data_IF_144406815071
#
_entry.id   IF_144406815071
#
_cell.length_a   1.000
_cell.length_b   1.000
_cell.length_c   1.000
_cell.angle_alpha   90.00
_cell.angle_beta   90.00
_cell.angle_gamma   90.00
#
_symmetry.space_group_name_H-M   'P 1'
#
loop_
_entity.id
_entity.type
_entity.pdbx_description
1 polymer ?
#
# COMPACT_ATOMS: atom_id res chain seq x y z
N UNK A 1 -45.42 15.71 26.80
CA UNK A 1 -45.56 14.64 27.88
C UNK A 1 -44.37 14.39 28.01
N UNK A 2 -44.31 13.38 29.41
CA UNK A 2 -43.22 13.14 29.82
C UNK A 2 -42.33 12.02 29.67
N UNK A 3 -41.03 11.97 29.75
CA UNK A 3 -40.19 11.21 29.94
C UNK A 3 -39.36 11.24 31.33
N UNK A 4 -39.40 9.96 32.21
CA UNK A 4 -38.66 10.55 33.45
C UNK A 4 -37.62 10.61 33.21
N UNK A 5 -36.80 11.10 34.37
CA UNK A 5 -35.88 10.82 34.88
C UNK A 5 -35.72 9.75 36.33
N UNK A 6 -35.68 8.78 35.97
CA UNK A 6 -35.06 7.63 37.00
C UNK A 6 -32.93 7.53 37.33
N UNK A 7 -32.83 7.74 38.29
CA UNK A 7 -31.91 7.64 39.11
C UNK A 7 -31.65 6.72 40.06
N UNK A 8 -30.40 5.72 39.80
CA UNK A 8 -30.44 4.95 40.72
C UNK A 8 -28.63 4.86 40.65
N UNK A 9 -27.95 5.13 42.09
CA UNK A 9 -26.35 5.31 42.05
C UNK A 9 -26.02 3.91 42.21
N UNK A 10 -25.00 4.16 41.52
CA UNK A 10 -23.68 3.06 41.84
C UNK A 10 -22.27 4.07 41.53
N UNK A 11 -21.56 4.36 42.42
CA UNK A 11 -20.14 5.02 42.10
C UNK A 11 -18.96 4.44 41.86
N UNK A 12 -19.13 3.93 40.47
CA UNK A 12 -17.88 3.27 39.35
C UNK A 12 -18.02 3.75 37.88
N UNK A 13 -17.13 4.56 37.54
CA UNK A 13 -16.96 5.63 36.67
C UNK A 13 -18.26 5.60 35.46
N UNK A 14 -18.86 6.49 35.74
CA UNK A 14 -19.94 6.92 34.87
C UNK A 14 -19.65 7.09 33.47
N UNK A 15 -20.08 6.08 32.59
CA UNK A 15 -19.44 6.14 30.82
C UNK A 15 -20.88 6.30 30.75
N UNK A 16 -20.88 7.41 29.76
CA UNK A 16 -22.45 7.83 28.88
C UNK A 16 -22.70 7.86 27.49
N UNK A 17 -23.22 6.85 26.89
CA UNK A 17 -23.43 7.18 25.28
C UNK A 17 -24.46 8.27 25.08
N UNK A 18 -23.89 8.81 24.13
CA UNK A 18 -25.17 10.13 23.56
C UNK A 18 -25.11 9.75 22.32
N UNK A 19 -26.65 9.10 22.08
CA UNK A 19 -27.25 9.64 20.69
C UNK A 19 -27.47 10.99 20.00
N UNK A 20 -27.06 11.19 19.13
CA UNK A 20 -26.94 12.97 18.62
C UNK A 20 -27.28 12.34 17.59
N UNK A 21 -28.19 12.79 16.62
CA UNK A 21 -29.01 13.47 15.39
C UNK A 21 -28.63 14.96 15.20
N UNK A 22 -27.63 15.33 14.58
CA UNK A 22 -27.97 16.81 13.97
C UNK A 22 -28.91 16.60 13.03
N UNK A 23 -29.70 17.76 13.29
CA UNK A 23 -30.59 17.75 12.03
C UNK A 23 -30.76 19.04 12.26
N UNK A 24 -29.75 19.72 11.10
CA UNK A 24 -29.87 21.31 10.81
C UNK A 24 -31.17 21.48 9.90
N UNK A 25 -32.20 22.67 10.43
CA UNK A 25 -33.16 23.37 9.90
C UNK A 25 -32.82 24.47 9.27
N UNK A 26 -33.33 23.86 7.72
CA UNK A 26 -33.50 25.13 6.80
C UNK A 26 -34.57 25.58 7.04
N UNK A 27 -34.42 26.91 6.83
CA UNK A 27 -35.50 27.93 6.83
C UNK A 27 -36.31 27.31 5.95
N UNK A 28 -38.11 27.93 6.13
CA UNK A 28 -38.96 27.35 5.49
C UNK A 28 -38.98 27.89 4.39
N UNK A 29 -38.23 27.66 3.29
CA UNK A 29 -38.28 28.25 1.82
C UNK A 29 -37.04 27.73 0.85
N UNK A 30 -36.19 27.28 1.48
CA UNK A 30 -34.81 26.80 0.86
C UNK A 30 -35.23 25.68 -0.06
N UNK A 31 -35.23 26.03 -1.50
CA UNK A 31 -34.91 25.39 -2.60
C UNK A 31 -33.78 24.50 -2.67
N UNK A 32 -33.44 22.80 -2.56
CA UNK A 32 -32.37 21.78 -2.84
C UNK A 32 -31.38 22.34 -3.21
N UNK A 33 -31.39 22.97 -4.87
CA UNK A 33 -30.61 23.74 -5.83
C UNK A 33 -29.91 24.78 -5.34
N UNK A 34 -29.96 26.18 -4.43
CA UNK A 34 -29.73 27.15 -4.06
C UNK A 34 -29.12 27.07 -3.33
N UNK A 35 -28.37 25.93 -2.35
CA UNK A 35 -27.54 25.77 -1.17
C UNK A 35 -26.38 25.70 -1.88
N UNK A 36 -25.87 25.18 -2.96
CA UNK A 36 -24.46 24.71 -3.44
C UNK A 36 -24.04 26.27 -3.87
N UNK A 37 -24.91 27.15 -4.14
CA UNK A 37 -23.79 28.55 -4.34
C UNK A 37 -23.59 29.26 -3.54
N UNK A 38 -23.97 28.70 -2.00
CA UNK A 38 -24.04 29.60 -0.48
C UNK A 38 -22.40 28.45 0.33
N UNK A 39 -22.05 27.73 -0.26
CA UNK A 39 -21.13 26.74 -0.19
C UNK A 39 -21.29 26.02 1.61
N UNK A 40 -22.91 25.24 1.30
CA UNK A 40 -23.09 24.74 2.20
C UNK A 40 -23.20 23.06 1.03
N UNK A 41 -22.10 21.75 1.57
CA UNK A 41 -22.17 21.34 1.25
C UNK A 41 -23.07 19.95 2.08
N UNK A 42 -23.88 18.99 0.94
CA UNK A 42 -25.08 18.43 1.64
C UNK A 42 -24.08 17.32 3.35
N UNK A 43 -23.89 17.64 4.10
CA UNK A 43 -23.53 17.28 5.39
C UNK A 43 -24.06 15.56 5.36
N UNK A 44 -23.35 14.78 4.99
CA UNK A 44 -23.95 13.31 5.23
C UNK A 44 -24.16 12.85 6.63
N UNK A 45 -25.38 13.14 6.90
CA UNK A 45 -25.91 12.97 7.99
C UNK A 45 -25.31 11.37 9.00
N UNK A 46 -24.19 11.85 9.45
CA UNK A 46 -23.62 10.68 10.04
C UNK A 46 -23.92 10.02 11.35
N UNK A 47 -24.94 9.16 11.50
CA UNK A 47 -25.19 8.18 12.56
C UNK A 47 -23.98 7.82 13.48
N UNK A 48 -23.31 8.64 14.53
CA UNK A 48 -22.83 8.89 15.11
C UNK A 48 -22.61 8.31 16.45
N UNK A 49 -22.37 7.13 17.37
CA UNK A 49 -22.26 7.14 18.68
C UNK A 49 -20.88 7.92 19.77
N UNK A 50 -21.00 8.46 20.58
CA UNK A 50 -20.15 8.68 21.10
C UNK A 50 -19.97 8.58 22.19
N UNK A 51 -19.06 7.51 23.38
CA UNK A 51 -18.97 7.27 24.57
C UNK A 51 -17.53 8.52 25.09
N UNK A 52 -17.96 9.13 25.89
CA UNK A 52 -17.34 10.23 26.66
C UNK A 52 -16.98 9.52 28.65
N UNK A 53 -15.90 10.01 28.59
CA UNK A 53 -15.10 10.33 30.48
C UNK A 53 -16.10 11.19 31.47
N UNK A 54 -16.58 10.42 32.12
CA UNK A 54 -17.60 11.37 33.70
C UNK A 54 -18.11 12.54 33.18
N UNK A 55 -17.89 13.51 34.28
CA UNK A 55 -18.45 15.23 33.73
C UNK A 55 -17.30 16.00 33.27
N UNK A 56 -16.64 14.99 32.98
CA UNK A 56 -15.69 15.71 32.05
C UNK A 56 -15.63 16.07 30.63
N UNK A 57 -16.32 15.05 29.76
CA UNK A 57 -16.84 14.84 28.93
C UNK A 57 -15.24 14.30 27.78
N UNK A 58 -14.88 14.24 28.33
CA UNK A 58 -13.41 13.95 27.24
C UNK A 58 -13.43 12.55 26.36
N UNK A 59 -13.15 12.63 25.14
CA UNK A 59 -13.59 11.82 24.09
C UNK A 59 -13.02 10.58 24.03
N UNK A 60 -13.35 9.36 24.51
CA UNK A 60 -12.95 7.85 24.21
C UNK A 60 -13.72 7.48 23.23
N UNK A 61 -14.37 6.78 22.56
CA UNK A 61 -14.96 6.27 21.78
C UNK A 61 -15.54 6.78 20.75
N UNK A 62 -15.68 6.86 19.68
CA UNK A 62 -16.58 6.77 18.27
C UNK A 62 -17.36 5.77 17.37
N UNK A 63 -18.16 5.58 17.28
CA UNK A 63 -18.68 4.33 16.21
C UNK A 63 -19.04 5.30 15.30
N UNK A 64 -19.00 5.12 14.17
CA UNK A 64 -19.51 5.52 13.10
C UNK A 64 -20.49 4.19 12.10
N UNK A 65 -21.61 4.34 12.73
CA UNK A 65 -22.74 3.72 11.90
C UNK A 65 -22.33 3.19 10.77
N UNK A 66 -22.68 4.07 9.77
CA UNK A 66 -22.45 3.42 8.29
C UNK A 66 -21.39 2.69 7.54
N UNK A 67 -20.16 3.03 8.26
CA UNK A 67 -18.67 2.45 7.91
C UNK A 67 -18.38 1.40 8.48
N UNK A 68 -19.04 1.15 9.78
CA UNK A 68 -18.45 0.36 11.01
C UNK A 68 -17.05 0.84 11.55
N UNK A 69 -16.87 2.03 11.26
CA UNK A 69 -15.72 2.61 11.50
C UNK A 69 -15.71 2.80 13.55
N UNK A 70 -14.47 2.18 14.71
CA UNK A 70 -14.86 2.53 15.66
C UNK A 70 -13.50 3.48 15.93
N UNK A 71 -13.58 5.07 16.39
CA UNK A 71 -12.14 5.67 16.47
C UNK A 71 -12.21 5.15 18.03
N UNK A 72 -10.97 4.98 18.98
CA UNK A 72 -10.31 5.27 20.29
C UNK A 72 -9.31 6.29 20.40
N UNK A 73 -9.78 7.42 21.65
CA UNK A 73 -8.91 8.59 21.81
C UNK A 73 -9.04 8.41 23.33
N UNK A 74 -7.43 9.26 23.33
CA UNK A 74 -6.67 9.20 24.67
C UNK A 74 -6.41 10.39 25.37
N UNK A 75 -6.67 11.20 26.21
CA UNK A 75 -6.13 12.38 26.72
C UNK A 75 -6.94 13.20 27.59
N UNK A 76 -6.72 14.32 27.99
CA UNK A 76 -8.13 15.22 28.56
C UNK A 76 -8.87 15.84 28.16
N UNK A 77 -9.77 16.44 28.30
CA UNK A 77 -10.80 17.12 27.94
C UNK A 77 -9.92 18.23 27.05
N UNK A 78 -10.40 18.94 25.53
CA UNK A 78 -9.97 19.00 25.09
C UNK A 78 -8.19 18.75 24.55
N UNK A 79 -7.91 18.39 24.66
CA UNK A 79 -6.42 17.50 24.47
C UNK A 79 -6.45 15.70 23.94
N UNK A 80 -7.70 15.18 24.03
CA UNK A 80 -7.86 14.09 23.29
C UNK A 80 -7.20 13.61 21.80
N UNK A 81 -6.26 13.24 21.59
CA UNK A 81 -5.46 12.40 20.49
C UNK A 81 -6.02 11.03 20.13
N UNK A 82 -6.10 10.75 18.87
CA UNK A 82 -6.71 9.37 18.53
C UNK A 82 -5.48 8.29 18.68
N UNK A 83 -5.89 7.30 19.10
CA UNK A 83 -4.73 6.05 19.60
C UNK A 83 -5.24 5.17 19.19
N UNK A 84 -6.64 4.46 18.62
CA UNK A 84 -6.31 3.55 17.63
C UNK A 84 -7.72 3.46 16.65
N UNK A 85 -7.94 2.75 16.00
CA UNK A 85 -9.47 2.81 14.50
C UNK A 85 -9.24 1.41 14.17
N UNK A 86 -10.69 1.08 14.44
CA UNK A 86 -10.82 -0.07 13.88
C UNK A 86 -12.08 -0.61 12.73
N UNK A 87 -11.44 -1.19 11.64
CA UNK A 87 -12.22 -0.96 10.53
C UNK A 87 -13.36 -1.76 10.47
N UNK A 88 -14.23 -1.76 9.51
CA UNK A 88 -14.92 -2.91 9.39
C UNK A 88 -14.89 -4.18 8.74
N UNK A 89 -13.73 -4.31 8.06
CA UNK A 89 -13.42 -5.48 7.90
C UNK A 89 -12.28 -5.98 8.95
N UNK A 90 -12.18 -5.74 10.30
CA UNK A 90 -11.76 -5.90 11.45
C UNK A 90 -9.81 -5.82 10.89
N UNK A 91 -9.61 -4.73 10.26
CA UNK A 91 -8.13 -4.32 10.29
C UNK A 91 -8.00 -3.45 11.57
N UNK A 92 -7.20 -3.59 12.33
CA UNK A 92 -6.91 -2.19 13.26
C UNK A 92 -5.71 -1.23 13.19
N UNK A 93 -5.91 -0.13 12.92
CA UNK A 93 -4.23 0.67 13.42
C UNK A 93 -4.47 1.59 14.59
N UNK A 94 -3.22 1.71 14.91
CA UNK A 94 -2.94 2.25 15.98
C UNK A 94 -2.17 3.91 15.77
N UNK A 95 -2.12 4.64 16.60
CA UNK A 95 -1.41 5.68 16.13
C UNK A 95 -0.96 6.34 17.35
N UNK A 96 -0.19 7.25 16.98
CA UNK A 96 0.79 7.91 18.08
C UNK A 96 1.01 9.75 17.84
N UNK A 97 1.39 10.60 18.83
CA UNK A 97 1.48 12.08 18.49
C UNK A 97 0.47 12.61 19.27
N UNK A 98 0.70 14.10 19.39
CA UNK A 98 0.17 15.12 19.99
C UNK A 98 -1.83 15.15 19.32
N UNK A 99 -2.44 15.77 20.04
CA UNK A 99 -3.47 15.83 19.55
C UNK A 99 -3.24 16.82 18.11
N UNK A 100 -4.11 16.15 17.25
CA UNK A 100 -4.46 16.81 16.18
C UNK A 100 -2.97 16.55 14.84
N UNK A 101 -1.30 16.40 16.02
CA UNK A 101 -0.49 15.51 15.02
C UNK A 101 -0.60 13.64 15.25
N UNK A 102 -1.56 13.38 15.21
CA UNK A 102 -1.36 11.43 15.55
C UNK A 102 -1.31 11.31 13.77
N UNK A 103 0.21 10.49 14.12
CA UNK A 103 0.24 9.58 12.60
C UNK A 103 0.21 8.36 13.14
N UNK A 104 -0.05 6.98 12.12
CA UNK A 104 -0.42 5.90 11.84
C UNK A 104 1.15 5.27 12.62
N UNK A 105 1.69 4.06 12.81
CA UNK A 105 2.58 3.65 13.71
C UNK A 105 2.33 2.08 13.29
N UNK A 106 1.13 1.08 13.40
CA UNK A 106 1.09 0.11 13.05
C UNK A 106 -0.13 0.04 12.74
N UNK A 107 -0.31 -1.52 11.67
CA UNK A 107 -1.64 -1.94 11.30
C UNK A 107 -1.71 -3.19 11.54
N UNK A 108 -2.82 -3.79 11.78
CA UNK A 108 -2.73 -5.08 11.88
C UNK A 108 -3.90 -5.38 11.25
N UNK A 109 -4.07 -6.69 10.46
CA UNK A 109 -4.96 -7.32 9.31
C UNK A 109 -5.53 -8.51 10.52
N UNK A 110 -6.21 -8.96 9.97
CA UNK A 110 -7.64 -10.29 10.73
C UNK A 110 -6.63 -11.35 9.87
N UNK A 111 -5.83 -11.37 8.22
CA UNK A 111 -5.36 -12.34 8.20
C UNK A 111 -3.60 -12.68 8.86
N UNK A 112 -3.42 -11.80 10.00
CA UNK A 112 -2.51 -11.97 10.95
C UNK A 112 -1.18 -11.11 10.26
N UNK A 113 -1.32 -10.42 8.85
CA UNK A 113 -0.30 -9.69 8.72
C UNK A 113 -0.45 -8.13 9.80
N UNK A 114 0.49 -7.82 9.91
CA UNK A 114 1.60 -6.77 10.93
C UNK A 114 1.80 -6.00 10.41
N UNK A 115 1.87 -4.53 9.67
CA UNK A 115 2.41 -3.92 9.00
C UNK A 115 3.40 -2.60 10.42
N UNK A 116 4.05 -1.77 10.16
CA UNK A 116 4.78 -1.00 11.14
C UNK A 116 5.34 0.25 10.23
N UNK A 117 5.11 1.63 10.92
CA UNK A 117 4.83 2.37 9.85
C UNK A 117 5.58 3.68 10.86
N UNK A 118 7.09 4.71 10.19
CA UNK A 118 7.32 5.80 10.84
C UNK A 118 6.97 6.94 9.50
N UNK A 119 7.48 8.14 10.22
CA UNK A 119 7.52 9.14 9.73
C UNK A 119 6.67 10.34 10.14
N UNK A 120 6.43 11.48 9.64
CA UNK A 120 5.43 12.70 10.26
C UNK A 120 3.97 12.47 9.99
N UNK A 121 3.12 12.53 10.56
CA UNK A 121 1.38 12.85 9.96
C UNK A 121 1.13 12.87 8.58
N UNK A 122 0.69 12.11 7.91
CA UNK A 122 0.03 11.97 6.41
C UNK A 122 1.73 11.68 6.10
N UNK A 123 2.50 11.65 6.27
CA UNK A 123 3.74 11.04 5.61
C UNK A 123 4.28 9.64 5.73
N UNK A 124 3.56 9.14 6.48
CA UNK A 124 3.93 7.85 6.96
C UNK A 124 4.16 6.84 5.86
N UNK A 125 5.63 6.48 5.72
CA UNK A 125 6.01 4.80 4.92
C UNK A 125 6.04 3.91 5.94
N UNK A 126 5.21 2.63 5.24
CA UNK A 126 5.87 1.09 5.78
C UNK A 126 7.15 0.67 5.95
N UNK A 127 8.11 0.64 7.38
CA UNK A 127 9.37 0.37 7.60
C UNK A 127 9.25 -1.01 7.92
N UNK A 128 8.49 -2.44 7.92
CA UNK A 128 8.41 -3.27 8.57
C UNK A 128 7.14 -3.82 8.19
N UNK A 129 6.71 -5.00 7.27
CA UNK A 129 5.59 -6.04 7.47
C UNK A 129 6.10 -7.25 8.12
N UNK A 130 5.13 -7.70 8.71
CA UNK A 130 5.35 -9.27 9.24
C UNK A 130 4.24 -9.99 8.93
N UNK A 131 4.17 -11.15 8.20
CA UNK A 131 3.58 -12.18 7.88
C UNK A 131 2.85 -12.89 8.42
N UNK A 132 1.39 -13.80 8.33
CA UNK A 132 1.11 -14.69 9.62
C UNK A 132 2.26 -15.87 9.38
N UNK A 133 2.96 -16.24 8.88
CA UNK A 133 4.02 -17.45 9.06
C UNK A 133 5.38 -16.90 9.50
N UNK A 134 5.01 -15.36 10.62
CA UNK A 134 6.43 -14.85 10.80
C UNK A 134 7.21 -14.07 10.11
N UNK A 135 7.01 -14.78 8.87
CA UNK A 135 8.59 -14.00 7.59
C UNK A 135 8.09 -12.39 7.57
N UNK A 136 9.38 -11.71 8.58
CA UNK A 136 9.33 -10.46 8.59
C UNK A 136 10.02 -9.50 7.06
N UNK A 137 9.11 -8.84 6.45
CA UNK A 137 10.18 -7.54 5.59
C UNK A 137 10.14 -6.60 6.29
N UNK A 138 11.53 -5.93 5.80
CA UNK A 138 11.90 -4.56 6.12
C UNK A 138 11.73 -4.01 5.07
N UNK A 139 11.41 -2.63 5.22
CA UNK A 139 11.49 -1.38 4.58
C UNK A 139 12.07 0.02 4.42
N UNK A 140 13.31 0.10 3.41
CA UNK A 140 14.16 1.32 3.83
C UNK A 140 13.57 2.29 2.31
N UNK A 141 14.20 3.57 3.03
CA UNK A 141 14.16 4.54 1.64
C UNK A 141 12.89 5.87 1.57
N UNK A 142 12.39 6.44 1.18
CA UNK A 142 11.65 7.31 1.25
C UNK A 142 10.09 6.77 0.56
N UNK A 143 8.65 7.64 1.13
CA UNK A 143 7.45 7.21 0.78
C UNK A 143 7.61 7.42 -0.96
N UNK A 144 7.44 6.19 -1.40
CA UNK A 144 7.43 5.55 -2.58
C UNK A 144 8.57 5.36 -3.62
N UNK A 145 9.74 5.34 -2.59
CA UNK A 145 11.37 4.51 -3.45
C UNK A 145 11.25 3.51 -2.00
N UNK A 146 10.35 2.92 -1.85
CA UNK A 146 10.96 1.73 -0.71
C UNK A 146 11.36 0.52 -1.13
N UNK A 147 12.76 0.38 -0.28
CA UNK A 147 13.28 -0.89 -0.84
C UNK A 147 12.91 -2.14 0.01
N UNK A 148 12.63 -3.16 -0.22
CA UNK A 148 12.63 -4.47 0.60
C UNK A 148 13.59 -5.33 0.79
N UNK A 149 14.01 -5.17 2.19
CA UNK A 149 15.13 -6.80 1.96
C UNK A 149 14.80 -8.35 3.05
N UNK A 150 15.17 -8.92 2.24
CA UNK A 150 14.66 -10.53 2.50
C UNK A 150 16.19 -11.47 2.87
N UNK A 151 16.16 -12.40 2.83
CA UNK A 151 17.39 -13.35 2.77
C UNK A 151 17.45 -13.90 1.42
N UNK A 152 16.17 -14.02 0.13
CA UNK A 152 16.46 -14.15 -1.23
C UNK A 152 17.37 -12.34 -2.12
N UNK A 153 17.41 -11.58 -0.94
CA UNK A 153 17.72 -10.30 -2.09
C UNK A 153 17.19 -9.23 -1.40
N UNK A 154 16.79 -8.28 -2.37
CA UNK A 154 16.79 -6.87 -2.40
C UNK A 154 15.90 -6.89 -3.35
N UNK A 155 14.51 -5.96 -3.05
CA UNK A 155 13.40 -6.05 -4.27
C UNK A 155 13.53 -4.26 -3.88
N UNK A 156 13.01 -3.60 -5.03
CA UNK A 156 13.33 -2.09 -5.43
C UNK A 156 11.71 -1.93 -5.87
N UNK A 157 10.85 -0.89 -5.29
CA UNK A 157 9.38 -0.23 -5.98
C UNK A 157 9.67 0.81 -5.87
N UNK A 158 8.80 1.26 -6.80
CA UNK A 158 8.51 2.79 -7.34
C UNK A 158 6.69 3.00 -6.67
N UNK A 159 6.42 4.07 -7.20
CA UNK A 159 4.84 4.60 -6.99
C UNK A 159 4.24 5.32 -5.81
N UNK A 160 2.93 5.45 -6.18
CA UNK A 160 2.06 6.15 -4.78
C UNK A 160 1.53 5.21 -4.29
N UNK A 161 1.31 5.68 -3.05
CA UNK A 161 0.83 4.50 -1.93
C UNK A 161 -0.19 3.99 -2.54
N UNK A 162 -0.74 2.70 -2.85
CA UNK A 162 -1.67 1.60 -3.35
C UNK A 162 -1.58 0.92 -4.62
N UNK A 163 -0.55 1.97 -5.64
CA UNK A 163 -0.15 1.50 -6.92
C UNK A 163 1.60 1.76 -6.94
N UNK A 164 2.41 1.31 -6.22
CA UNK A 164 3.79 0.73 -5.92
C UNK A 164 3.65 -0.54 -6.84
N UNK A 165 4.78 -0.30 -7.84
CA UNK A 165 5.43 -1.64 -8.83
C UNK A 165 6.79 -2.07 -8.10
N UNK A 166 7.14 -3.36 -8.31
CA UNK A 166 8.51 -4.02 -8.42
C UNK A 166 9.01 -3.22 -9.88
N UNK A 167 10.14 -2.72 -9.79
CA UNK A 167 10.67 -2.20 -10.59
C UNK A 167 12.34 -3.08 -10.93
N UNK A 168 12.76 -3.12 -9.88
CA UNK A 168 14.31 -4.00 -9.97
C UNK A 168 14.41 -5.31 -8.11
N UNK A 169 14.93 -6.26 -8.83
CA UNK A 169 15.08 -6.94 -7.57
C UNK A 169 16.97 -7.32 -7.93
N UNK A 170 17.26 -7.61 -6.74
CA UNK A 170 18.75 -8.16 -6.38
C UNK A 170 18.87 -9.31 -5.70
N UNK A 171 18.83 -10.55 -6.55
CA UNK A 171 18.77 -11.64 -5.66
C UNK A 171 20.07 -12.21 -5.02
N UNK A 172 19.85 -13.24 -4.29
CA UNK A 172 21.15 -13.64 -3.35
C UNK A 172 22.46 -13.93 -4.14
N UNK A 173 22.27 -14.50 -4.95
CA UNK A 173 23.29 -14.75 -6.34
C UNK A 173 24.08 -13.68 -6.61
N UNK A 174 23.01 -12.28 -6.44
CA UNK A 174 23.74 -11.33 -7.38
C UNK A 174 23.02 -11.05 -8.43
N UNK A 175 22.36 -11.52 -8.64
CA UNK A 175 21.55 -11.51 -9.99
C UNK A 175 20.86 -9.89 -9.96
N UNK A 176 20.65 -9.43 -11.34
CA UNK A 176 19.92 -8.15 -11.18
C UNK A 176 18.91 -8.20 -12.12
N UNK A 177 17.86 -8.11 -11.17
CA UNK A 177 16.16 -7.83 -12.75
C UNK A 177 15.65 -6.32 -12.51
N UNK A 178 15.28 -5.91 -13.39
CA UNK A 178 14.39 -5.27 -13.72
C UNK A 178 13.17 -5.34 -14.54
N UNK A 179 12.05 -4.45 -14.01
CA UNK A 179 10.95 -5.13 -14.12
C UNK A 179 10.34 -3.84 -14.86
N UNK A 180 9.17 -4.15 -15.38
CA UNK A 180 8.16 -3.25 -16.15
C UNK A 180 6.70 -3.35 -16.54
N UNK A 181 5.90 -2.97 -16.51
CA UNK A 181 3.86 -2.90 -15.88
C UNK A 181 3.89 -2.35 -14.76
N UNK A 182 2.18 -2.16 -14.65
CA UNK A 182 1.38 -1.72 -13.70
C UNK A 182 1.34 -2.59 -12.49
N UNK A 183 1.30 -1.91 -10.85
CA UNK A 183 1.32 -3.01 -10.51
C UNK A 183 0.48 -4.10 -10.06
N UNK A 184 1.21 -5.42 -10.32
CA UNK A 184 0.75 -6.81 -10.11
C UNK A 184 1.00 -7.51 -11.93
N UNK A 185 0.85 -6.45 -12.25
CA UNK A 185 1.19 -6.73 -13.97
C UNK A 185 2.77 -6.78 -14.46
N UNK A 186 3.80 -6.66 -13.47
CA UNK A 186 5.23 -6.49 -13.53
C UNK A 186 6.00 -7.86 -14.12
N UNK A 187 6.40 -7.25 -15.40
CA UNK A 187 7.37 -8.68 -16.20
C UNK A 187 8.72 -8.11 -16.38
N UNK A 188 9.54 -9.14 -16.14
CA UNK A 188 11.07 -9.07 -16.57
C UNK A 188 10.82 -8.57 -17.60
N UNK A 189 11.94 -7.15 -17.80
CA UNK A 189 12.32 -7.02 -19.07
C UNK A 189 14.08 -6.51 -19.40
N UNK A 190 14.84 -6.75 -17.96
CA UNK A 190 16.42 -6.61 -18.18
C UNK A 190 16.79 -8.26 -17.10
N UNK A 191 17.75 -8.71 -17.15
CA UNK A 191 18.57 -9.51 -15.80
C UNK A 191 20.01 -9.18 -16.29
N UNK A 192 20.34 -9.33 -15.52
CA UNK A 192 22.23 -8.92 -15.40
C UNK A 192 22.83 -10.07 -14.37
N UNK A 193 23.53 -11.00 -15.01
CA UNK A 193 24.29 -11.83 -14.13
C UNK A 193 25.73 -10.99 -13.30
N UNK A 194 26.47 -12.04 -12.54
CA UNK A 194 27.27 -11.24 -11.24
C UNK A 194 28.76 -11.77 -12.71
N UNK A 195 28.32 -13.01 -13.40
CA UNK A 195 28.95 -13.10 -14.91
C UNK A 195 29.60 -11.75 -15.73
N UNK A 196 28.58 -10.97 -15.83
CA UNK A 196 28.48 -9.36 -16.60
C UNK A 196 27.32 -9.86 -18.24
N UNK A 197 26.98 -11.00 -18.20
CA UNK A 197 26.28 -11.28 -19.15
C UNK A 197 24.87 -10.37 -18.81
N UNK A 198 24.25 -9.99 -19.64
CA UNK A 198 22.87 -9.24 -19.91
C UNK A 198 21.79 -9.69 -20.91
N UNK A 199 20.87 -10.27 -19.91
CA UNK A 199 19.95 -10.34 -21.10
C UNK A 199 18.73 -9.74 -21.21
N UNK A 200 17.77 -10.24 -22.04
CA UNK A 200 16.60 -8.66 -22.30
C UNK A 200 15.54 -9.37 -23.02
N UNK A 201 14.44 -8.91 -21.93
CA UNK A 201 12.81 -9.77 -22.35
C UNK A 201 12.33 -8.79 -22.87
N UNK A 202 10.93 -9.37 -24.07
CA UNK A 202 9.90 -9.08 -24.05
C UNK A 202 8.68 -9.71 -23.92
N UNK A 203 7.55 -9.69 -23.48
CA UNK A 203 6.38 -10.35 -24.11
C UNK A 203 5.09 -9.82 -22.92
N UNK A 204 4.05 -10.45 -22.58
CA UNK A 204 3.34 -9.94 -21.65
C UNK A 204 4.46 -10.64 -19.90
N UNK A 205 3.35 -10.41 -18.89
CA UNK A 205 3.76 -11.09 -17.76
C UNK A 205 3.34 -12.51 -17.55
N UNK A 206 4.34 -13.39 -17.92
CA UNK A 206 4.59 -14.42 -17.37
C UNK A 206 4.64 -15.54 -18.74
N UNK A 207 4.23 -15.08 -20.04
CA UNK A 207 4.99 -14.95 -21.54
C UNK A 207 6.38 -13.87 -22.22
N UNK A 208 7.32 -13.93 -21.04
CA UNK A 208 8.54 -12.95 -21.71
C UNK A 208 9.37 -13.94 -22.54
N UNK A 209 10.01 -13.61 -23.20
CA UNK A 209 11.14 -14.66 -24.06
C UNK A 209 11.85 -13.82 -24.35
N UNK A 210 13.50 -14.47 -24.65
CA UNK A 210 14.69 -13.36 -24.68
C UNK A 210 14.38 -13.24 -26.18
N UNK A 211 15.06 -11.90 -26.08
CA UNK A 211 15.09 -10.83 -27.37
C UNK A 211 16.60 -10.96 -27.80
N UNK A 212 16.86 -10.41 -26.56
CA UNK A 212 18.37 -10.40 -26.56
C UNK A 212 19.11 -10.73 -25.81
N UNK A 213 20.81 -10.89 -25.74
CA UNK A 213 21.87 -11.22 -24.48
C UNK A 213 23.11 -10.62 -25.23
N UNK A 214 23.83 -9.88 -23.99
CA UNK A 214 25.55 -9.45 -23.97
C UNK A 214 25.84 -10.18 -23.45
N UNK A 215 27.31 -10.85 -24.12
CA UNK A 215 27.81 -11.94 -23.60
C UNK A 215 29.26 -11.40 -23.68
N UNK A 216 30.19 -10.92 -23.21
CA UNK A 216 31.85 -10.63 -23.24
C UNK A 216 31.50 -9.72 -24.25
N UNK A 217 30.97 -8.67 -24.50
CA UNK A 217 30.86 -7.76 -25.46
C UNK A 217 30.12 -8.38 -27.21
N UNK A 218 29.80 -9.28 -26.90
CA UNK A 218 29.08 -10.25 -28.09
C UNK A 218 27.48 -9.50 -27.81
N UNK A 219 26.77 -8.97 -29.12
CA UNK A 219 25.08 -9.14 -29.10
C UNK A 219 24.65 -10.34 -29.59
N UNK A 220 23.88 -10.69 -28.83
CA UNK A 220 23.01 -12.07 -29.48
C UNK A 220 21.37 -11.55 -29.87
N UNK A 221 20.76 -11.43 -30.67
CA UNK A 221 19.84 -11.52 -30.99
C UNK A 221 19.11 -13.48 -30.96
N UNK A 222 18.03 -12.91 -30.50
CA UNK A 222 16.66 -13.70 -30.48
C UNK A 222 15.35 -13.66 -30.82
N UNK A 223 15.18 -14.65 -31.25
CA UNK A 223 13.68 -14.85 -32.50
C UNK A 223 13.15 -15.98 -31.55
N UNK A 224 11.51 -16.01 -31.29
CA UNK A 224 10.92 -17.44 -30.98
C UNK A 224 9.62 -16.64 -29.99
N UNK A 225 8.73 -17.81 -29.86
CA UNK A 225 7.87 -18.11 -28.54
C UNK A 225 8.91 -18.51 -27.35
N UNK A 226 8.16 -18.12 -26.23
CA UNK A 226 8.45 -18.73 -24.62
C UNK A 226 8.56 -19.63 -24.84
N UNK A 227 10.54 -20.05 -23.99
CA UNK A 227 10.86 -21.41 -24.40
C UNK A 227 11.31 -21.91 -25.98
N UNK A 228 10.93 -21.18 -26.77
CA UNK A 228 11.83 -21.79 -28.28
C UNK A 228 12.39 -20.61 -28.90
N UNK A 229 12.75 -19.65 -28.27
CA UNK A 229 13.45 -18.63 -28.82
C UNK A 229 15.28 -18.82 -29.41
N UNK A 230 15.13 -19.16 -30.36
CA UNK A 230 16.59 -19.31 -31.31
C UNK A 230 17.42 -17.87 -31.69
N UNK A 231 18.78 -18.02 -31.73
CA UNK A 231 19.36 -17.36 -32.07
C UNK A 231 19.72 -17.27 -33.53
N UNK A 232 19.40 -15.48 -34.05
CA UNK A 232 19.42 -15.14 -35.23
C UNK A 232 20.47 -13.84 -35.96
N UNK A 233 20.97 -13.43 -35.16
CA UNK A 233 22.24 -12.58 -35.11
C UNK A 233 23.30 -12.76 -34.39
N UNK A 234 24.15 -12.65 -34.48
CA UNK A 234 25.37 -12.08 -33.70
C UNK A 234 26.22 -11.23 -33.84
N UNK A 235 26.21 -9.87 -33.18
CA UNK A 235 27.18 -8.94 -33.23
C UNK A 235 28.27 -8.82 -32.66
N UNK A 236 30.10 -9.45 -33.29
CA UNK A 236 30.85 -9.12 -32.80
C UNK A 236 31.83 -8.43 -32.04
N UNK A 237 32.66 -8.08 -31.12
CA UNK A 237 33.38 -6.85 -30.64
C UNK A 237 33.99 -6.24 -32.10
N UNK A 238 34.44 -7.04 -32.88
CA UNK A 238 35.34 -6.61 -33.90
C UNK A 238 34.46 -6.06 -35.22
N UNK A 239 33.46 -5.83 -34.80
CA UNK A 239 32.22 -5.41 -35.88
C UNK A 239 31.98 -6.45 -36.73
N UNK A 240 32.16 -7.47 -36.99
CA UNK A 240 31.94 -8.58 -37.63
C UNK A 240 29.97 -9.10 -37.22
N UNK A 241 29.48 -9.40 -38.04
CA UNK A 241 27.70 -9.61 -38.13
C UNK A 241 27.79 -11.31 -38.84
N UNK A 242 26.65 -11.88 -37.53
CA UNK A 242 26.75 -13.36 -38.18
C UNK A 242 25.30 -13.32 -38.06
N UNK A 243 24.87 -14.04 -39.34
CA UNK A 243 22.77 -14.55 -39.06
C UNK A 243 22.78 -16.06 -39.37
N UNK A 244 21.74 -16.37 -38.55
CA UNK A 244 21.78 -18.00 -38.49
C UNK A 244 20.59 -17.82 -38.73
N UNK A 245 19.59 -19.27 -39.07
CA UNK A 245 18.80 -19.68 -39.42
C UNK A 245 18.46 -21.35 -38.93
N UNK A 246 17.55 -22.20 -38.48
CA UNK A 246 17.20 -23.73 -37.75
C UNK A 246 16.05 -23.11 -36.70
N UNK A 247 15.73 -24.35 -36.47
CA UNK A 247 15.49 -24.19 -34.97
C UNK A 247 16.29 -23.85 -33.51
N UNK A 248 15.30 -23.98 -32.44
CA UNK A 248 16.15 -23.27 -31.16
C UNK A 248 17.33 -24.81 -31.03
N UNK A 249 18.70 -24.59 -30.83
CA UNK A 249 19.32 -25.42 -30.26
C UNK A 249 20.01 -26.06 -31.79
N UNK A 250 19.30 -26.02 -32.94
CA UNK A 250 19.73 -26.12 -34.69
C UNK A 250 20.17 -25.04 -35.52
N UNK A 251 20.41 -24.09 -34.66
CA UNK A 251 20.95 -23.09 -35.61
C UNK A 251 21.85 -23.12 -36.62
N UNK A 252 22.26 -22.41 -37.75
CA UNK A 252 23.59 -22.84 -38.62
C UNK A 252 23.71 -21.21 -38.96
N UNK A 253 25.01 -21.12 -39.62
CA UNK A 253 25.52 -19.98 -39.76
C UNK A 253 25.07 -19.82 -41.23
N UNK A 254 24.34 -18.41 -42.22
CA UNK A 254 23.85 -18.29 -43.55
C UNK A 254 24.85 -18.05 -44.31
#
# INVERSE_FOLDING_TARGET
MQSASLSLFDEVTKTTWLRQKRSFSLPLGAVPHVAKEWGFEADDSEYVWRLRRGENGAKLRVRLLHSGLVKYYEGEKGAERKVRSVFANGAVAHFEGERGAERKVRKEFPSGQVQYYEGGQGAERLVRSELADGTAHHFEGDKGAERLESPEGTAYYEGERGADRLVRAVRADGAVEHFEGERGAERVVREEFPSGIVQYYEGEKGAERLVRAVCAGTLLHFEGEQGAERKVRAEFADGSVEHYEGEKDAERLL
#
